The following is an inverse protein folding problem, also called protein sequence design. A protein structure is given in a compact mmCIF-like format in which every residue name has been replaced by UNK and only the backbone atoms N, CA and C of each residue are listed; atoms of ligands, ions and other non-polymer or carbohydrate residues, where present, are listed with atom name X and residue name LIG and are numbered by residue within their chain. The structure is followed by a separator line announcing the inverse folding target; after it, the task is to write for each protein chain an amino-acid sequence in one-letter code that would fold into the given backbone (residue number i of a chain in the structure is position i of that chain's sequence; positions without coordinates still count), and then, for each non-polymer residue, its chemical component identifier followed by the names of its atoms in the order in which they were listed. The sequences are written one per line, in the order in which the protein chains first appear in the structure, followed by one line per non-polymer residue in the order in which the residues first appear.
data_IF_466016917511
#
_entry.id   IF_466016917511
#
_cell.length_a   1.000
_cell.length_b   1.000
_cell.length_c   1.000
_cell.angle_alpha   90.00
_cell.angle_beta   90.00
_cell.angle_gamma   90.00
#
_symmetry.space_group_name_H-M   'P 1'
#
loop_
_entity.id
_entity.type
_entity.pdbx_description
1 polymer ?
#
# COMPACT_ATOMS: atom_id res chain seq x y z
N UNK A 1 36.90 -14.24 56.81
CA UNK A 1 35.96 -15.05 56.15
C UNK A 1 35.74 -13.93 55.15
N UNK A 2 36.25 -14.25 53.86
CA UNK A 2 35.97 -12.28 52.95
C UNK A 2 34.62 -13.08 51.74
N UNK A 3 33.46 -12.80 51.68
CA UNK A 3 32.46 -13.27 50.79
C UNK A 3 32.57 -12.73 49.61
N UNK A 4 32.92 -13.19 48.41
CA UNK A 4 32.94 -13.12 47.22
C UNK A 4 31.57 -12.61 46.75
N UNK A 5 31.33 -11.72 46.26
CA UNK A 5 30.13 -11.30 45.57
C UNK A 5 30.29 -11.48 43.96
N UNK A 6 29.78 -12.57 42.97
CA UNK A 6 29.50 -12.61 41.99
C UNK A 6 28.77 -12.23 41.07
N UNK A 7 29.22 -10.90 40.59
CA UNK A 7 27.95 -10.05 39.60
C UNK A 7 27.67 -10.93 38.28
N UNK A 8 26.92 -11.48 38.11
CA UNK A 8 26.17 -12.26 36.91
C UNK A 8 25.92 -10.79 35.75
N UNK A 9 26.55 -10.96 34.37
CA UNK A 9 26.43 -9.44 33.73
C UNK A 9 25.51 -10.66 32.68
N UNK A 10 23.97 -9.87 32.70
CA UNK A 10 23.31 -10.53 31.95
C UNK A 10 22.94 -10.07 30.34
N UNK A 11 23.77 -10.24 29.55
CA UNK A 11 24.08 -9.32 28.10
C UNK A 11 22.36 -9.92 27.39
N UNK A 12 22.02 -8.78 26.99
CA UNK A 12 20.85 -8.91 26.02
C UNK A 12 21.10 -8.52 25.04
N UNK A 13 21.46 -9.61 24.22
CA UNK A 13 21.52 -9.27 23.06
C UNK A 13 19.76 -9.22 22.19
N UNK A 14 19.59 -7.49 22.21
CA UNK A 14 18.70 -7.22 21.19
C UNK A 14 18.87 -7.65 20.07
N UNK A 15 18.18 -8.96 19.37
CA UNK A 15 17.71 -8.88 18.00
C UNK A 15 17.21 -7.64 17.07
N UNK A 16 18.04 -6.76 16.61
CA UNK A 16 17.33 -5.53 16.12
C UNK A 16 16.70 -6.34 14.80
N UNK A 17 15.63 -5.91 14.12
CA UNK A 17 15.34 -6.09 12.79
C UNK A 17 15.98 -5.67 11.80
N UNK A 18 16.82 -6.29 11.14
CA UNK A 18 17.29 -5.99 9.94
C UNK A 18 16.63 -4.84 9.09
N UNK A 19 17.12 -3.76 9.13
CA UNK A 19 16.37 -2.66 8.26
C UNK A 19 17.05 -3.29 6.78
N UNK A 20 16.47 -3.22 5.92
CA UNK A 20 17.26 -3.24 4.46
C UNK A 20 18.02 -2.17 4.60
N UNK A 21 19.14 -2.53 4.26
CA UNK A 21 20.27 -1.31 4.30
C UNK A 21 20.07 -0.93 2.80
N UNK A 22 20.64 0.76 2.44
CA UNK A 22 20.47 1.08 1.26
C UNK A 22 21.55 0.56 0.34
N UNK A 23 22.28 -0.34 0.87
CA UNK A 23 23.41 -0.79 0.03
C UNK A 23 22.88 -2.29 -0.56
N UNK A 24 22.07 -3.14 -0.21
CA UNK A 24 21.48 -3.81 -0.59
C UNK A 24 20.73 -3.86 -1.71
N UNK A 25 20.25 -3.14 -1.80
CA UNK A 25 19.56 -2.23 -3.45
C UNK A 25 20.55 -1.65 -4.21
N UNK A 26 21.60 -1.73 -4.24
CA UNK A 26 22.69 -1.20 -4.58
C UNK A 26 23.13 -2.20 -6.10
N UNK A 27 22.66 -1.51 -7.12
CA UNK A 27 22.59 -2.89 -8.52
C UNK A 27 21.67 -3.43 -9.06
N UNK A 28 20.31 -3.77 -7.82
CA UNK A 28 19.32 -4.53 -8.73
C UNK A 28 18.14 -3.51 -8.67
N UNK A 29 18.07 -2.33 -8.33
CA UNK A 29 17.28 -0.91 -7.84
C UNK A 29 15.98 -1.50 -8.95
N UNK A 30 15.86 -1.54 -10.48
CA UNK A 30 15.12 -2.14 -10.96
C UNK A 30 14.40 -3.06 -11.43
N UNK A 31 15.30 -4.52 -10.89
CA UNK A 31 14.36 -5.40 -10.76
C UNK A 31 13.53 -5.45 -9.35
N UNK A 32 14.12 -4.89 -8.31
CA UNK A 32 13.72 -4.97 -6.84
C UNK A 32 12.45 -4.19 -7.09
N UNK A 33 12.05 -2.56 -7.55
CA UNK A 33 11.13 -2.12 -7.87
C UNK A 33 10.06 -2.35 -8.59
N UNK A 34 10.48 -3.33 -9.98
CA UNK A 34 9.40 -3.91 -10.65
C UNK A 34 8.65 -5.25 -9.70
N UNK A 35 9.60 -6.34 -8.86
CA UNK A 35 9.31 -7.09 -8.35
C UNK A 35 7.80 -6.70 -6.63
N UNK A 36 8.26 -5.40 -6.39
CA UNK A 36 6.96 -4.81 -5.43
C UNK A 36 5.95 -4.05 -6.04
N UNK A 37 5.87 -4.35 -7.19
CA UNK A 37 4.87 -3.43 -8.19
C UNK A 37 4.09 -4.22 -8.82
N UNK A 38 2.83 -4.07 -9.29
CA UNK A 38 1.80 -4.86 -9.25
C UNK A 38 0.73 -4.07 -10.53
N UNK A 39 0.09 -4.86 -11.29
CA UNK A 39 -1.36 -4.44 -11.93
C UNK A 39 -2.05 -4.74 -11.17
N UNK A 40 -3.59 -3.94 -10.80
CA UNK A 40 -4.63 -4.24 -10.55
C UNK A 40 -5.83 -3.96 -11.74
N UNK A 41 -6.64 -5.19 -11.77
CA UNK A 41 -7.51 -5.46 -12.44
C UNK A 41 -9.12 -5.42 -11.73
N UNK A 42 -9.64 -4.30 -12.19
CA UNK A 42 -10.73 -4.04 -11.00
C UNK A 42 -12.17 -4.19 -12.03
N UNK A 43 -12.69 -5.08 -11.99
CA UNK A 43 -13.69 -5.29 -13.40
C UNK A 43 -13.29 -4.89 -14.71
N UNK A 44 -13.75 -3.78 -15.43
CA UNK A 44 -13.56 -3.43 -16.61
C UNK A 44 -12.38 -2.19 -16.95
N UNK A 45 -11.85 -1.76 -15.18
CA UNK A 45 -10.71 -1.01 -15.31
C UNK A 45 -9.30 -1.45 -14.63
N UNK A 46 -8.03 -1.28 -14.86
CA UNK A 46 -6.95 -1.33 -14.73
C UNK A 46 -5.99 -0.28 -13.65
N UNK A 47 -5.46 -0.95 -13.00
CA UNK A 47 -4.46 0.06 -12.11
C UNK A 47 -3.25 -0.22 -12.07
N UNK A 48 -2.68 0.27 -11.29
CA UNK A 48 -1.56 -0.04 -10.70
C UNK A 48 -1.47 -0.24 -8.79
N UNK A 49 -0.33 -0.92 -8.39
CA UNK A 49 -0.08 -1.40 -6.89
C UNK A 49 1.30 -1.50 -6.60
N UNK A 50 1.26 -1.25 -5.30
CA UNK A 50 2.78 -1.41 -4.79
C UNK A 50 2.42 -2.86 -3.70
N UNK A 51 3.44 -3.42 -3.86
CA UNK A 51 3.46 -5.08 -2.47
C UNK A 51 4.10 -4.50 -1.19
N UNK A 52 3.26 -5.01 -0.16
CA UNK A 52 3.64 -4.86 1.13
C UNK A 52 3.71 -5.93 1.66
N UNK A 53 4.77 -6.41 2.87
CA UNK A 53 4.55 -7.95 2.96
C UNK A 53 5.25 -7.58 4.47
N UNK A 54 3.56 -8.34 5.04
CA UNK A 54 4.26 -7.74 6.91
C UNK A 54 4.20 -9.41 7.38
N UNK A 55 4.88 -10.00 8.14
CA UNK A 55 4.66 -10.76 9.34
C UNK A 55 3.25 -10.85 10.04
N UNK A 56 2.65 -11.47 10.49
CA UNK A 56 1.21 -11.51 11.57
C UNK A 56 1.42 -13.19 11.86
N UNK A 57 0.94 -13.07 13.37
CA UNK A 57 0.14 -14.11 14.09
C UNK A 57 -1.08 -14.46 13.08
N UNK A 58 -0.95 -15.86 12.43
CA UNK A 58 -1.81 -16.35 11.86
C UNK A 58 -2.74 -16.78 12.47
N UNK A 59 -4.01 -17.66 11.65
CA UNK A 59 -5.22 -18.12 12.42
C UNK A 59 -4.82 -18.96 13.48
N UNK A 60 -3.76 -19.96 13.16
CA UNK A 60 -3.33 -21.11 13.79
C UNK A 60 -2.52 -20.52 15.08
N UNK A 61 -2.21 -19.47 15.22
CA UNK A 61 -0.90 -18.85 16.64
C UNK A 61 0.16 -18.69 15.58
N UNK A 62 0.31 -19.26 14.72
CA UNK A 62 1.89 -19.55 14.10
C UNK A 62 2.56 -17.84 13.21
N UNK A 63 3.13 -17.48 13.34
CA UNK A 63 4.01 -16.38 11.79
C UNK A 63 3.67 -17.08 10.73
N UNK A 64 2.83 -15.96 10.18
CA UNK A 64 2.70 -16.08 8.74
C UNK A 64 2.80 -14.87 7.92
N UNK A 65 3.63 -14.76 6.54
CA UNK A 65 3.80 -13.53 5.52
C UNK A 65 2.54 -13.02 5.01
N UNK A 66 2.25 -12.45 4.93
CA UNK A 66 0.30 -11.44 4.46
C UNK A 66 0.84 -10.65 3.64
N UNK A 67 1.27 -10.64 2.43
CA UNK A 67 0.90 -9.68 1.02
C UNK A 67 -0.17 -8.33 1.15
N UNK A 68 0.14 -7.30 1.36
CA UNK A 68 -1.08 -6.41 0.76
C UNK A 68 -0.64 -5.45 -0.36
N UNK A 69 -1.34 -4.72 -0.74
CA UNK A 69 -1.40 -4.08 -1.76
C UNK A 69 -1.42 -2.58 -1.80
N UNK A 70 -1.07 -1.63 -1.66
CA UNK A 70 -1.27 -0.12 -1.51
C UNK A 70 -1.74 0.55 -3.20
N UNK A 71 -2.88 0.99 -3.34
CA UNK A 71 -3.42 1.49 -4.61
C UNK A 71 -4.14 2.82 -4.54
N UNK A 72 -4.33 3.53 -5.41
CA UNK A 72 -5.34 4.36 -5.70
C UNK A 72 -7.03 3.91 -5.49
N UNK A 73 -7.54 4.39 -4.74
CA UNK A 73 -9.18 4.00 -4.50
C UNK A 73 -9.76 4.32 -5.94
N UNK A 74 -9.97 5.22 -6.89
CA UNK A 74 -10.76 5.14 -7.81
C UNK A 74 -10.11 4.19 -8.69
N UNK A 75 -8.80 3.18 -8.42
CA UNK A 75 -8.73 2.12 -9.56
C UNK A 75 -10.04 0.93 -9.23
N UNK A 76 -10.62 1.26 -7.97
CA UNK A 76 -11.21 0.36 -7.25
C UNK A 76 -12.79 0.09 -7.39
N UNK A 77 -12.93 2.12 -8.13
CA UNK A 77 -14.60 1.98 -7.65
C UNK A 77 -15.45 1.34 -8.23
N UNK A 78 -15.66 0.37 -9.65
CA UNK A 78 -16.32 -0.61 -10.18
C UNK A 78 -16.24 -1.62 -9.27
N UNK A 79 -15.64 -1.35 -8.69
CA UNK A 79 -15.80 -3.28 -7.83
C UNK A 79 -16.77 -2.40 -6.35
N UNK A 80 -16.79 -1.18 -6.09
CA UNK A 80 -17.77 -0.92 -5.15
C UNK A 80 -18.93 -1.11 -5.54
N UNK A 81 -19.89 -1.68 -4.47
CA UNK A 81 -21.27 -1.58 -4.48
C UNK A 81 -21.89 -0.92 -2.96
N UNK A 82 -23.00 -0.47 -2.58
CA UNK A 82 -23.34 0.11 -1.74
C UNK A 82 -24.96 -0.33 -1.99
N UNK A 83 -25.09 -0.53 -0.83
CA UNK A 83 -26.78 -0.92 0.06
C UNK A 83 -27.04 -0.57 0.71
N UNK A 84 -28.56 0.42 1.14
CA UNK A 84 -29.49 0.65 2.07
C UNK A 84 -29.55 -0.64 2.99
N UNK A 85 -29.37 -0.55 4.20
CA UNK A 85 -29.70 -1.40 5.22
C UNK A 85 -30.87 -1.13 6.32
N UNK A 86 -31.69 -1.64 6.86
CA UNK A 86 -32.01 -0.97 8.21
C UNK A 86 -31.48 -1.73 9.15
N UNK A 87 -30.96 -1.07 10.29
CA UNK A 87 -30.21 -1.38 11.50
C UNK A 87 -31.96 -2.27 12.27
N UNK A 88 -31.71 -3.51 12.66
CA UNK A 88 -32.84 -4.22 13.58
C UNK A 88 -32.94 -3.83 14.63
N UNK A 89 -31.84 -3.21 15.49
CA UNK A 89 -31.87 -2.80 16.89
C UNK A 89 -32.55 -1.28 17.24
N UNK A 90 -31.73 -0.64 15.83
CA UNK A 90 -32.11 1.08 15.89
C UNK A 90 -33.49 1.57 14.97
N UNK A 91 -33.70 0.69 13.85
CA UNK A 91 -34.77 1.39 13.19
C UNK A 91 -34.25 2.06 11.97
N UNK A 92 -32.70 2.24 12.53
CA UNK A 92 -32.31 3.60 11.71
C UNK A 92 -31.84 3.09 9.82
N UNK A 93 -31.82 3.45 8.74
CA UNK A 93 -31.45 3.67 7.22
C UNK A 93 -29.84 3.79 7.86
N UNK A 94 -28.88 2.36 7.30
CA UNK A 94 -27.53 2.64 7.55
C UNK A 94 -27.59 2.03 5.94
N UNK A 95 -26.22 2.73 5.51
CA UNK A 95 -25.81 2.72 3.95
C UNK A 95 -24.61 1.91 4.26
N UNK A 96 -24.22 0.66 3.52
CA UNK A 96 -23.46 -0.05 3.98
C UNK A 96 -22.54 -0.19 2.62
N UNK A 97 -21.01 -0.46 2.66
CA UNK A 97 -20.24 -0.48 1.35
C UNK A 97 -19.76 -1.81 1.19
N UNK A 98 -19.88 -2.85 0.00
CA UNK A 98 -19.10 -3.46 0.12
C UNK A 98 -18.20 -3.74 -1.49
N UNK A 99 -17.07 -4.32 -0.97
CA UNK A 99 -16.16 -4.51 -2.36
C UNK A 99 -16.47 -5.84 -2.82
N UNK A 100 -16.33 -5.98 -4.46
CA UNK A 100 -16.27 -6.86 -5.05
C UNK A 100 -14.44 -7.58 -5.01
N UNK A 101 -13.84 -8.60 -5.16
CA UNK A 101 -12.21 -8.69 -4.98
C UNK A 101 -11.81 -8.37 -6.06
N UNK A 102 -10.33 -7.83 -6.04
CA UNK A 102 -9.75 -6.90 -7.26
C UNK A 102 -8.97 -8.55 -7.45
N UNK A 103 -8.37 -8.86 -9.00
CA UNK A 103 -7.67 -9.34 -9.33
C UNK A 103 -5.97 -8.77 -9.89
N UNK A 104 -4.98 -9.44 -8.57
CA UNK A 104 -3.18 -8.59 -8.83
C UNK A 104 -2.57 -9.34 -9.72
N UNK A 105 -2.23 -8.86 -10.76
CA UNK A 105 -1.04 -9.51 -11.32
C UNK A 105 0.16 -8.93 -11.23
N UNK A 106 1.21 -10.18 -10.53
CA UNK A 106 2.35 -9.67 -10.84
C UNK A 106 3.34 -10.34 -11.60
N UNK A 107 3.99 -9.58 -12.30
CA UNK A 107 4.78 -10.00 -13.63
C UNK A 107 6.16 -10.86 -12.68
N UNK A 108 6.55 -12.02 -13.43
CA UNK A 108 7.73 -12.59 -13.04
C UNK A 108 8.92 -12.14 -14.31
N UNK A 109 10.22 -11.95 -13.57
CA UNK A 109 10.96 -11.35 -14.14
C UNK A 109 12.36 -11.85 -14.17
N UNK A 110 12.82 -12.49 -15.11
CA UNK A 110 13.98 -13.16 -14.94
C UNK A 110 14.99 -13.06 -15.82
N UNK A 111 16.46 -12.66 -15.55
CA UNK A 111 17.18 -12.27 -16.54
C UNK A 111 17.02 -11.02 -16.94
N UNK A 112 16.06 -10.00 -16.24
CA UNK A 112 15.54 -8.75 -17.01
C UNK A 112 14.59 -9.36 -18.09
N UNK A 113 14.09 -10.46 -18.27
CA UNK A 113 12.68 -10.55 -19.59
C UNK A 113 11.47 -11.09 -18.61
N UNK A 114 10.25 -10.94 -19.29
CA UNK A 114 8.99 -11.18 -18.25
C UNK A 114 9.44 -12.32 -19.00
N UNK A 115 8.63 -13.46 -17.83
CA UNK A 115 8.64 -14.95 -18.22
C UNK A 115 7.57 -15.63 -17.65
N UNK A 116 6.83 -14.73 -17.25
CA UNK A 116 5.13 -15.37 -16.58
C UNK A 116 4.21 -13.97 -15.64
N UNK A 117 3.56 -14.62 -15.35
CA UNK A 117 2.49 -13.62 -14.00
C UNK A 117 1.76 -14.83 -13.08
N UNK A 118 1.82 -14.05 -12.32
CA UNK A 118 1.36 -14.81 -10.99
C UNK A 118 -0.14 -14.01 -10.80
N UNK A 119 -1.14 -14.56 -10.66
CA UNK A 119 -2.60 -13.81 -10.34
C UNK A 119 -2.87 -14.58 -9.32
N UNK A 120 -3.50 -13.36 -8.26
CA UNK A 120 -4.50 -13.68 -6.95
C UNK A 120 -5.37 -12.66 -7.07
N UNK A 121 -6.33 -13.16 -6.17
CA UNK A 121 -7.30 -12.51 -5.33
C UNK A 121 -7.15 -11.31 -4.39
N UNK A 122 -7.25 -10.71 -4.35
CA UNK A 122 -7.53 -9.51 -3.00
C UNK A 122 -8.46 -8.82 -2.77
N UNK A 123 -8.63 -8.68 -1.28
CA UNK A 123 -9.99 -8.13 -0.59
C UNK A 123 -9.29 -6.44 -0.43
N UNK A 124 -10.24 -5.71 -0.58
CA UNK A 124 -10.54 -4.14 -0.13
C UNK A 124 -10.49 -4.34 1.85
N UNK A 125 -9.39 -4.13 1.86
CA UNK A 125 -9.19 -4.21 3.66
C UNK A 125 -9.58 -2.96 4.42
N UNK A 126 -8.86 -1.75 3.40
CA UNK A 126 -9.27 -0.04 3.72
C UNK A 126 -9.44 0.49 2.72
N UNK A 127 -10.19 1.70 2.72
CA UNK A 127 -10.32 2.55 1.52
C UNK A 127 -10.83 3.99 1.86
N UNK A 128 -10.49 4.75 0.82
CA UNK A 128 -10.59 6.45 1.03
C UNK A 128 -11.06 6.67 -0.29
N UNK A 129 -12.56 6.98 -0.56
CA UNK A 129 -12.51 7.66 -1.19
C UNK A 129 -11.94 8.52 -2.22
N UNK A 130 -12.23 8.92 -3.80
CA UNK A 130 -11.23 9.77 -4.54
C UNK A 130 -11.62 11.01 -4.22
N UNK A 131 -12.78 11.30 -4.14
CA UNK A 131 -13.71 12.81 -4.43
C UNK A 131 -13.81 13.11 -3.20
N UNK A 132 -14.17 12.18 -2.12
CA UNK A 132 -14.39 12.85 -0.95
C UNK A 132 -13.47 12.80 0.08
N UNK A 133 -12.45 12.03 -0.24
CA UNK A 133 -11.31 11.45 0.77
C UNK A 133 -10.08 11.56 0.66
N UNK A 134 -9.12 10.30 0.65
CA UNK A 134 -7.78 10.54 0.31
C UNK A 134 -7.20 9.57 -0.74
N UNK A 135 -7.62 9.63 -1.57
CA UNK A 135 -8.15 8.17 -2.42
C UNK A 135 -6.82 7.30 -2.48
N UNK A 136 -7.01 6.83 -1.41
CA UNK A 136 -6.52 5.62 -1.10
C UNK A 136 -6.88 4.21 -0.70
N UNK A 137 -6.61 3.10 -0.83
CA UNK A 137 -6.71 2.09 -0.80
C UNK A 137 -6.03 0.98 -0.43
N UNK A 138 -5.87 0.43 0.62
CA UNK A 138 -5.24 -0.96 0.96
C UNK A 138 -6.18 -2.28 0.82
N UNK A 139 -5.19 -3.74 0.03
CA UNK A 139 -5.51 -4.74 -0.40
C UNK A 139 -5.10 -6.07 0.10
N UNK A 140 -5.70 -7.03 1.05
CA UNK A 140 -4.85 -8.00 1.39
C UNK A 140 -4.89 -9.10 0.08
N UNK A 141 -3.72 -9.47 -0.25
CA UNK A 141 -3.54 -10.71 -0.95
C UNK A 141 -4.61 -11.90 -0.39
N UNK A 142 -5.59 -12.80 -0.81
CA UNK A 142 -5.72 -13.58 -0.48
C UNK A 142 -5.30 -15.18 -0.02
N UNK A 143 -3.65 -15.00 -1.35
CA UNK A 143 -2.99 -16.27 -0.49
C UNK A 143 -2.12 -15.85 0.08
N UNK A 144 -1.56 -16.33 1.12
CA UNK A 144 -0.86 -16.40 2.46
C UNK A 144 0.56 -16.61 1.16
N UNK A 145 1.66 -15.83 1.57
CA UNK A 145 2.62 -16.09 1.46
C UNK A 145 3.24 -16.40 0.14
N UNK A 146 2.52 -15.17 -0.60
CA UNK A 146 2.46 -15.12 -1.93
C UNK A 146 3.72 -14.58 -2.75
N UNK A 147 4.41 -13.99 -1.69
CA UNK A 147 6.38 -13.09 -2.30
C UNK A 147 6.24 -12.68 -1.04
N UNK A 148 7.55 -13.07 -0.56
CA UNK A 148 8.46 -12.28 -0.01
C UNK A 148 9.23 -10.92 0.13
N UNK A 149 9.09 -9.80 -1.41
CA UNK A 149 8.77 -8.83 -1.57
C UNK A 149 8.49 -7.84 -0.98
N UNK A 150 8.85 -6.61 -0.39
CA UNK A 150 7.91 -5.74 0.31
C UNK A 150 8.21 -4.84 -0.13
N UNK A 151 7.82 -3.39 -0.14
CA UNK A 151 8.26 -1.77 -0.58
C UNK A 151 8.90 -1.73 1.14
N UNK A 152 9.85 -0.69 0.60
CA UNK A 152 10.35 0.09 2.22
C UNK A 152 9.95 1.72 1.75
N UNK A 153 9.34 2.09 3.01
CA UNK A 153 8.80 3.15 2.45
C UNK A 153 9.74 4.42 3.15
N UNK A 154 9.94 5.51 2.50
CA UNK A 154 10.51 6.87 2.81
C UNK A 154 10.14 7.51 3.77
N UNK A 155 11.31 7.49 4.75
CA UNK A 155 11.26 7.69 6.15
C UNK A 155 12.20 8.37 6.98
N UNK A 156 11.51 9.77 6.72
CA UNK A 156 12.26 11.46 7.66
C UNK A 156 11.54 11.85 8.03
N UNK A 157 11.98 12.73 9.21
CA UNK A 157 11.24 13.64 10.48
C UNK A 157 9.95 14.35 9.68
N UNK A 158 10.22 15.03 8.53
CA UNK A 158 9.44 15.90 7.45
C UNK A 158 8.16 14.76 6.94
N UNK A 159 9.26 13.71 6.55
CA UNK A 159 8.44 12.96 5.09
C UNK A 159 8.46 13.62 4.06
N UNK A 160 9.13 14.43 3.52
CA UNK A 160 9.36 15.37 2.81
C UNK A 160 10.03 15.23 1.78
N UNK A 161 10.44 14.90 0.64
CA UNK A 161 11.46 14.61 -0.64
C UNK A 161 11.32 16.13 -1.12
N UNK A 162 12.63 16.70 -1.56
CA UNK A 162 13.29 17.97 -2.21
C UNK A 162 12.94 17.88 -3.29
N UNK A 163 12.41 19.41 -3.93
CA UNK A 163 12.66 19.54 -5.38
C UNK A 163 13.97 19.22 -5.94
N UNK A 164 13.44 18.53 -7.11
CA UNK A 164 14.62 18.38 -7.88
C UNK A 164 15.35 17.22 -7.94
N UNK A 165 15.04 16.33 -6.46
CA UNK A 165 15.01 14.71 -6.02
C UNK A 165 14.77 14.13 -7.21
N UNK A 166 15.70 12.75 -8.00
CA UNK A 166 15.30 12.30 -9.16
C UNK A 166 14.29 11.13 -8.77
N UNK A 167 13.43 10.70 -9.16
CA UNK A 167 12.57 9.60 -8.59
C UNK A 167 12.33 8.33 -10.04
N UNK A 168 11.79 7.74 -9.73
CA UNK A 168 11.58 6.44 -10.90
C UNK A 168 10.01 5.91 -10.18
N UNK A 169 9.18 5.76 -11.43
CA UNK A 169 7.93 5.36 -11.45
C UNK A 169 7.75 4.03 -12.11
N UNK A 170 7.34 3.19 -11.57
CA UNK A 170 6.76 1.66 -11.80
C UNK A 170 5.29 1.60 -11.98
N UNK A 171 5.03 1.16 -12.84
CA UNK A 171 3.16 1.02 -12.87
C UNK A 171 2.92 0.51 -14.10
N UNK A 172 1.76 0.09 -14.31
CA UNK A 172 1.17 -0.37 -15.54
C UNK A 172 0.21 0.67 -16.28
N UNK A 173 1.56 0.94 -17.20
CA UNK A 173 0.95 2.15 -18.05
C UNK A 173 0.16 1.11 -19.16
N UNK A 174 -0.74 1.74 -19.52
CA UNK A 174 -1.87 1.62 -20.82
C UNK A 174 -2.48 0.13 -19.93
N UNK A 175 -2.40 -0.30 -18.60
CA UNK A 175 -2.93 -0.95 -17.76
C UNK A 175 -2.16 -2.53 -18.03
N UNK A 176 -2.87 -3.47 -18.53
CA UNK A 176 -1.93 -4.78 -18.65
C UNK A 176 -0.74 -4.98 -20.33
N UNK A 177 -0.79 -3.80 -20.63
CA UNK A 177 -0.02 -3.75 -21.97
C UNK A 177 1.31 -3.03 -21.60
N UNK A 178 1.18 -2.14 -20.94
CA UNK A 178 2.19 -1.62 -20.18
C UNK A 178 2.78 -1.93 -19.07
N UNK A 179 2.46 -3.33 -18.41
CA UNK A 179 2.52 -3.51 -16.84
C UNK A 179 3.84 -3.36 -16.48
N UNK A 180 4.08 -3.16 -15.76
CA UNK A 180 5.82 -3.58 -14.74
C UNK A 180 6.74 -2.54 -15.61
N UNK A 181 6.15 -1.47 -16.02
CA UNK A 181 7.08 -0.51 -17.14
C UNK A 181 7.54 0.48 -15.93
N UNK A 182 8.83 0.70 -16.22
CA UNK A 182 9.23 1.65 -15.23
C UNK A 182 10.00 2.81 -15.84
N UNK A 183 9.41 4.57 -15.45
CA UNK A 183 10.01 5.22 -16.15
C UNK A 183 10.45 5.99 -15.28
N UNK A 184 11.80 7.54 -14.87
CA UNK A 184 12.39 8.70 -14.38
C UNK A 184 11.45 9.88 -14.74
N UNK A 185 11.64 10.84 -13.61
CA UNK A 185 11.83 11.85 -13.59
C UNK A 185 12.14 12.55 -12.13
N UNK A 186 11.85 13.84 -11.67
CA UNK A 186 12.23 14.70 -10.60
C UNK A 186 11.16 14.96 -9.99
N UNK A 187 11.04 15.20 -8.45
CA UNK A 187 10.28 16.29 -7.56
C UNK A 187 9.94 17.49 -8.27
N UNK A 188 9.30 17.48 -8.80
CA UNK A 188 8.91 19.26 -9.44
C UNK A 188 8.29 20.34 -8.13
N UNK A 189 7.53 19.85 -7.84
CA UNK A 189 6.62 20.40 -6.72
C UNK A 189 6.62 19.79 -5.55
N UNK A 190 5.86 20.42 -4.42
CA UNK A 190 5.94 20.10 -3.08
C UNK A 190 5.02 20.92 -2.81
N UNK A 191 3.53 19.93 -2.17
CA UNK A 191 2.64 20.86 -1.09
C UNK A 191 1.87 21.28 -2.30
N UNK A 192 1.29 20.70 -3.48
CA UNK A 192 -0.40 21.47 -4.15
C UNK A 192 -0.71 21.24 -3.61
N UNK A 193 -1.68 22.73 -3.18
CA UNK A 193 -3.36 22.15 -2.47
C UNK A 193 -4.28 22.43 -3.64
N UNK A 194 -5.57 21.25 -4.17
CA UNK A 194 -5.84 21.25 -5.11
C UNK A 194 -7.32 21.21 -4.17
N UNK A 195 -8.25 21.97 -4.80
CA UNK A 195 -10.00 21.79 -4.15
C UNK A 195 -10.17 20.57 -5.19
N UNK A 196 -10.24 19.48 -4.68
CA UNK A 196 -10.73 18.77 -5.10
C UNK A 196 -12.20 18.02 -4.30
N UNK A 197 -13.36 17.46 -5.15
CA UNK A 197 -14.68 16.79 -4.43
C UNK A 197 -15.61 17.82 -4.22
N UNK A 198 -16.65 17.78 -3.55
CA UNK A 198 -17.90 18.45 -2.98
C UNK A 198 -17.89 19.31 -1.80
N UNK A 199 -16.76 18.51 -0.93
CA UNK A 199 -16.60 19.30 0.86
C UNK A 199 -15.91 20.05 0.69
N UNK A 200 -15.24 21.19 -0.46
CA UNK A 200 -14.37 22.42 -0.42
C UNK A 200 -13.07 22.59 0.48
N UNK A 201 -13.28 21.26 0.83
CA UNK A 201 -11.92 21.13 1.16
C UNK A 201 -10.37 21.28 0.36
N UNK A 202 -9.24 22.23 0.58
CA UNK A 202 -8.06 21.21 -0.14
C UNK A 202 -6.97 20.51 0.29
N UNK A 203 -6.52 19.26 -0.79
CA UNK A 203 -6.38 17.79 -0.56
C UNK A 203 -4.47 18.34 -1.25
N UNK A 204 -3.61 18.15 -0.68
CA UNK A 204 -2.54 18.35 -0.72
C UNK A 204 -1.80 17.23 -1.38
N UNK A 205 -1.05 17.24 -2.33
CA UNK A 205 -0.54 16.74 -3.91
C UNK A 205 1.22 17.03 -3.24
N UNK A 206 1.89 16.42 -4.35
CA UNK A 206 3.20 16.53 -4.45
C UNK A 206 3.37 16.15 -6.22
N UNK A 207 4.03 16.81 -6.65
CA UNK A 207 4.12 17.00 -8.60
C UNK A 207 5.47 16.15 -8.96
N UNK A 208 5.33 15.42 -9.82
CA UNK A 208 6.73 14.91 -10.47
C UNK A 208 6.45 15.15 -11.99
N UNK A 209 7.72 14.56 -12.60
CA UNK A 209 7.87 14.44 -13.85
C UNK A 209 7.54 13.17 -14.49
N UNK A 210 7.50 12.29 -13.55
CA UNK A 210 7.75 11.32 -14.17
C UNK A 210 6.45 11.23 -14.94
N UNK A 211 6.74 10.23 -16.47
CA UNK A 211 5.63 9.60 -17.15
C UNK A 211 5.47 8.71 -17.26
N UNK A 212 3.85 8.86 -16.89
CA UNK A 212 2.47 8.03 -16.45
C UNK A 212 1.28 8.13 -17.01
N UNK A 213 0.68 7.23 -17.80
CA UNK A 213 -0.46 7.19 -18.40
C UNK A 213 -1.34 6.83 -17.60
N UNK A 214 -2.80 6.55 -17.93
CA UNK A 214 -4.06 5.83 -17.75
C UNK A 214 -3.40 4.15 -17.37
N UNK A 215 -3.80 3.61 -15.88
CA UNK A 215 -3.07 2.37 -15.61
C UNK A 215 -2.14 2.52 -14.45
N UNK A 216 -1.23 3.93 -14.84
CA UNK A 216 -0.36 3.96 -13.98
C UNK A 216 -0.79 4.86 -12.45
N UNK A 217 -1.98 4.74 -12.40
CA UNK A 217 -3.24 5.00 -10.85
C UNK A 217 -2.86 3.85 -9.79
N UNK A 218 -1.79 4.26 -9.00
CA UNK A 218 -1.97 3.57 -7.63
C UNK A 218 -0.44 3.18 -8.07
N UNK A 219 0.12 3.38 -9.01
CA UNK A 219 1.58 2.84 -9.03
C UNK A 219 2.65 3.64 -8.54
N UNK A 220 3.75 3.00 -7.10
CA UNK A 220 4.64 3.33 -6.84
C UNK A 220 5.44 4.69 -7.00
N UNK A 221 5.93 5.81 -6.58
CA UNK A 221 7.17 6.81 -7.20
C UNK A 221 8.21 6.44 -5.73
N UNK A 222 9.27 6.21 -6.36
CA UNK A 222 10.56 5.60 -5.77
C UNK A 222 11.77 6.29 -5.72
N UNK A 223 12.31 6.87 -4.76
CA UNK A 223 13.87 7.87 -4.76
C UNK A 223 15.17 7.14 -5.26
N UNK A 224 15.42 7.53 -6.61
CA UNK A 224 16.40 7.03 -7.37
C UNK A 224 17.64 6.77 -6.96
N UNK A 225 18.02 7.72 -5.46
CA UNK A 225 19.23 7.77 -4.87
C UNK A 225 20.62 8.03 -5.41
N UNK A 226 20.89 8.18 -6.49
CA UNK A 226 21.80 8.84 -7.45
C UNK A 226 22.25 10.52 -6.78
N UNK A 227 22.61 11.12 -5.60
CA UNK A 227 23.47 11.28 -4.87
C UNK A 227 23.66 11.24 -3.24
N UNK A 228 24.75 11.53 -2.72
CA UNK A 228 25.01 11.12 -1.54
C UNK A 228 23.90 11.62 -0.44
N UNK A 229 23.03 12.77 -0.43
CA UNK A 229 22.34 13.25 0.36
C UNK A 229 20.55 12.08 0.21
N UNK A 230 20.59 11.42 -0.88
CA UNK A 230 19.56 10.69 -1.25
C UNK A 230 20.14 9.19 -1.28
N UNK A 231 20.89 8.75 -1.55
CA UNK A 231 21.76 7.47 -1.49
C UNK A 231 20.98 6.32 -0.47
N UNK A 232 21.43 7.35 0.62
CA UNK A 232 20.06 6.20 2.18
C UNK A 232 19.22 6.02 1.77
N UNK A 233 17.75 6.45 1.28
CA UNK A 233 16.76 6.21 0.60
C UNK A 233 16.15 5.92 -0.59
N UNK A 234 17.97 5.07 -1.26
CA UNK A 234 17.63 4.64 -2.81
C UNK A 234 16.47 3.19 -2.80
N UNK A 235 15.40 3.62 -3.93
CA UNK A 235 14.42 2.64 -3.55
C UNK A 235 12.88 2.93 -2.70
N UNK A 236 13.13 3.59 -1.70
CA UNK A 236 12.65 4.03 -0.86
C UNK A 236 11.22 4.66 -1.71
N UNK A 237 10.23 4.01 -1.27
CA UNK A 237 8.54 4.31 -1.38
C UNK A 237 8.11 5.63 -1.03
N UNK A 238 8.31 6.73 -1.64
CA UNK A 238 8.14 8.10 -1.28
C UNK A 238 6.70 8.81 -1.97
N UNK A 239 5.42 7.80 -2.49
CA UNK A 239 4.73 8.47 -3.24
C UNK A 239 3.83 7.38 -4.29
N UNK A 240 2.63 7.76 -4.22
CA UNK A 240 1.65 7.10 -5.02
C UNK A 240 1.09 7.71 -6.28
N UNK A 241 0.98 7.48 -7.30
CA UNK A 241 0.48 8.57 -8.84
C UNK A 241 -1.21 7.92 -8.43
N UNK A 242 -1.52 9.33 -8.68
CA UNK A 242 -3.05 9.35 -8.78
C UNK A 242 -3.72 10.39 -9.72
N UNK A 243 -2.91 11.35 -10.09
CA UNK A 243 -3.73 11.97 -10.86
C UNK A 243 -2.67 12.62 -11.88
N UNK A 244 -2.91 12.97 -13.60
CA UNK A 244 -2.04 13.46 -14.29
C UNK A 244 -2.36 14.32 -15.55
N UNK A 245 -2.06 15.11 -15.67
CA UNK A 245 -2.90 16.25 -16.97
C UNK A 245 -1.10 16.64 -18.25
N UNK A 246 -0.67 15.48 -18.99
CA UNK A 246 0.12 15.24 -19.89
C UNK A 246 1.76 14.61 -18.88
N UNK A 247 2.67 14.55 -20.03
CA UNK A 247 3.87 13.70 -19.60
C UNK A 247 4.14 14.21 -18.38
N UNK A 248 4.40 15.04 -17.82
CA UNK A 248 5.38 15.54 -17.51
C UNK A 248 4.86 16.63 -16.33
N UNK A 249 3.56 16.35 -15.73
CA UNK A 249 2.39 16.50 -14.63
C UNK A 249 1.43 15.47 -14.43
N UNK A 250 2.25 15.03 -13.50
CA UNK A 250 1.60 13.99 -12.24
C UNK A 250 1.77 14.45 -11.21
N UNK A 251 0.79 14.19 -10.30
CA UNK A 251 0.19 14.81 -8.95
C UNK A 251 0.71 12.81 -8.19
N UNK A 252 1.29 13.04 -7.44
CA UNK A 252 1.33 11.97 -6.07
C UNK A 252 0.61 12.21 -5.13
N UNK A 253 -0.07 11.26 -4.05
CA UNK A 253 -0.28 11.27 -2.77
C UNK A 253 0.48 10.97 -1.70
N UNK A 254 1.44 12.16 -1.43
CA UNK A 254 2.76 11.98 -0.68
C UNK A 254 2.76 11.07 0.76
N UNK A 255 3.95 10.31 0.69
CA UNK A 255 4.05 9.69 1.95
C UNK A 255 3.89 10.15 3.30
N UNK A 256 3.84 11.14 3.46
CA UNK A 256 3.08 11.89 4.70
C UNK A 256 1.47 11.80 4.66
N UNK A 257 0.87 11.99 3.84
CA UNK A 257 -0.28 11.97 3.68
C UNK A 257 -0.86 10.24 4.04
N UNK A 258 -0.29 9.36 2.97
CA UNK A 258 -0.63 8.23 3.11
C UNK A 258 -0.52 7.67 5.09
N UNK A 259 1.24 7.94 5.82
CA UNK A 259 1.10 8.09 7.08
C UNK A 259 -0.28 8.11 7.87
N UNK A 260 -0.75 9.87 7.44
CA UNK A 260 -1.40 10.56 8.45
C UNK A 260 -2.50 9.51 7.94
N UNK A 261 -3.44 9.40 6.95
CA UNK A 261 -3.96 8.27 6.73
C UNK A 261 -4.18 7.21 7.09
N UNK A 262 -3.17 6.23 7.23
CA UNK A 262 -3.27 4.85 7.77
C UNK A 262 -2.86 4.74 9.10
N UNK A 263 -2.51 5.65 9.97
CA UNK A 263 -2.95 6.20 11.30
C UNK A 263 -4.55 6.33 11.85
N UNK A 264 -4.66 7.17 11.30
CA UNK A 264 -6.46 7.23 11.40
C UNK A 264 -7.04 6.34 11.00
N UNK A 265 -7.06 5.23 9.59
CA UNK A 265 -7.48 4.32 9.55
C UNK A 265 -7.28 2.94 10.08
N UNK A 266 -6.30 3.39 11.26
CA UNK A 266 -5.46 2.04 11.88
C UNK A 266 -5.28 0.63 11.30
N UNK A 267 -4.61 1.49 9.81
CA UNK A 267 -3.43 0.47 9.13
C UNK A 267 -2.25 1.25 9.39
N UNK A 268 -1.17 1.46 10.22
CA UNK A 268 -0.28 2.18 10.46
C UNK A 268 1.44 0.92 10.20
N UNK A 269 0.58 0.15 10.51
CA UNK A 269 1.16 -1.43 10.26
C UNK A 269 1.93 -1.92 8.88
N UNK A 270 0.46 -1.26 8.22
CA UNK A 270 1.18 -1.41 6.74
C UNK A 270 2.16 -0.38 5.83
N UNK A 271 2.37 0.76 6.58
CA UNK A 271 3.75 1.33 6.14
C UNK A 271 5.20 1.19 7.19
N UNK A 272 5.00 0.82 8.58
CA UNK A 272 5.73 0.13 9.30
C UNK A 272 5.64 -0.68 9.35
N UNK A 273 6.91 -1.49 9.34
CA UNK A 273 7.73 -3.20 9.61
C UNK A 273 7.68 -2.48 11.47
N UNK A 274 6.64 -2.11 11.70
CA UNK A 274 6.47 -2.79 13.22
C UNK A 274 5.61 -3.67 13.84
N UNK A 275 6.70 -4.91 14.61
CA UNK A 275 5.78 -5.97 15.20
C UNK A 275 4.75 -5.92 16.28
N UNK A 276 4.73 -4.97 17.21
CA UNK A 276 4.27 -4.15 18.17
C UNK A 276 2.94 -3.60 17.69
N UNK A 277 3.18 -3.17 16.35
CA UNK A 277 1.67 -2.03 15.97
C UNK A 277 1.06 -3.48 14.99
N UNK A 278 1.72 -4.21 14.57
CA UNK A 278 0.98 -5.31 13.87
C UNK A 278 -0.19 -6.04 14.06
N UNK A 279 -1.26 -5.99 14.04
CA UNK A 279 -2.33 -7.07 14.05
C UNK A 279 -2.20 -8.17 13.94
N UNK A 280 -2.61 -9.15 14.60
CA UNK A 280 -2.46 -10.54 14.05
C UNK A 280 -4.13 -11.02 12.94
N UNK A 281 -3.51 -11.96 12.02
CA UNK A 281 -4.64 -11.80 10.79
C UNK A 281 -5.82 -12.20 11.46
N UNK A 282 -6.65 -12.25 12.13
CA UNK A 282 -7.64 -12.72 12.70
C UNK A 282 -8.38 -11.30 12.98
N UNK A 283 -7.53 -10.60 13.37
CA UNK A 283 -7.86 -9.11 13.14
C UNK A 283 -8.51 -8.41 12.31
N UNK A 284 -8.07 -9.06 10.73
CA UNK A 284 -8.00 -7.78 9.56
C UNK A 284 -8.68 -8.68 9.00
N UNK A 285 -8.25 -10.27 8.93
CA UNK A 285 -9.54 -11.20 7.96
C UNK A 285 -10.90 -11.44 9.01
N UNK A 286 -11.64 -10.41 8.52
CA UNK A 286 -12.71 -10.86 8.92
C UNK A 286 -13.97 -11.68 7.76
N UNK A 287 -14.35 -12.44 7.75
CA UNK A 287 -15.39 -12.86 6.70
C UNK A 287 -16.60 -11.83 6.94
N UNK A 288 -17.13 -11.37 5.69
CA UNK A 288 -18.26 -10.39 5.34
C UNK A 288 -17.68 -9.15 5.70
N UNK A 289 -16.62 -8.65 5.77
CA UNK A 289 -16.28 -7.29 5.62
C UNK A 289 -17.04 -6.05 5.23
N UNK A 290 -17.76 -4.86 5.93
CA UNK A 290 -19.03 -4.01 5.43
C UNK A 290 -18.27 -2.78 5.87
N UNK A 291 -17.66 -2.13 4.89
CA UNK A 291 -17.48 -0.42 5.25
C UNK A 291 -18.38 0.06 5.68
N UNK A 292 -18.06 0.95 6.69
CA UNK A 292 -18.95 1.98 6.76
C UNK A 292 -18.59 3.30 6.10
N UNK A 293 -19.84 3.53 5.18
CA UNK A 293 -19.09 5.25 4.74
C UNK A 293 -19.59 5.85 5.39
N UNK A 294 -18.96 7.00 6.38
CA UNK A 294 -19.04 7.91 7.18
C UNK A 294 -19.01 9.23 7.28
N UNK A 295 -18.21 9.26 5.72
CA UNK A 295 -18.28 10.87 5.49
C UNK A 295 -16.77 11.22 5.65
N UNK A 296 -15.66 10.56 5.09
CA UNK A 296 -14.42 11.27 4.60
C UNK A 296 -13.51 10.43 5.78
N UNK A 297 -13.78 10.14 6.97
CA UNK A 297 -12.82 8.88 7.81
C UNK A 297 -13.77 7.49 7.57
N UNK A 298 -12.72 6.64 7.42
CA UNK A 298 -13.48 5.25 7.46
C UNK A 298 -12.89 4.44 8.83
N UNK A 299 -13.84 4.33 9.19
CA UNK A 299 -13.92 2.90 10.80
C UNK A 299 -14.37 1.76 9.70
N UNK A 300 -13.69 0.92 9.49
CA UNK A 300 -13.67 -0.45 9.58
C UNK A 300 -14.44 -0.73 10.66
N UNK A 301 -15.70 -0.77 10.82
CA UNK A 301 -16.49 -1.70 12.02
C UNK A 301 -17.09 -2.82 11.63
N UNK A 302 -16.67 -4.40 11.73
CA UNK A 302 -16.48 -5.17 10.91
C UNK A 302 -18.03 -5.53 11.88
N UNK A 303 -19.30 -5.66 10.85
CA UNK A 303 -20.77 -6.71 11.05
C UNK A 303 -20.53 -7.84 10.69
N UNK A 304 -20.83 -8.87 11.06
CA UNK A 304 -20.84 -10.61 10.99
C UNK A 304 -21.83 -10.30 10.23
N UNK A 305 -22.21 -10.93 8.59
CA UNK A 305 -23.30 -11.01 8.42
C UNK A 305 -22.83 -12.31 6.96
N UNK A 306 -23.00 -13.54 7.15
CA UNK A 306 -23.22 -14.69 6.87
C UNK A 306 -22.04 -15.41 6.77
N UNK A 307 -21.75 -16.16 7.64
CA UNK A 307 -21.19 -17.96 7.45
C UNK A 307 -21.96 -18.13 6.34
N UNK A 308 -21.17 -18.72 5.38
CA UNK A 308 -21.41 -19.75 4.66
C UNK A 308 -20.43 -20.08 3.33
N UNK A 309 -19.45 -19.82 2.68
CA UNK A 309 -18.62 -19.71 1.69
C UNK A 309 -16.99 -19.47 1.64
N UNK A 310 -16.67 -19.13 2.48
CA UNK A 310 -15.00 -18.92 2.78
C UNK A 310 -14.07 -20.04 3.26
N UNK A 311 -14.40 -21.15 4.28
CA UNK A 311 -13.93 -22.54 4.43
C UNK A 311 -13.14 -23.25 3.62
N UNK A 312 -13.35 -23.40 2.17
CA UNK A 312 -12.81 -24.13 1.00
C UNK A 312 -11.65 -23.80 0.57
N UNK A 313 -10.44 -22.53 0.74
CA UNK A 313 -9.79 -22.10 0.69
C UNK A 313 -8.55 -22.09 1.10
N UNK A 314 -8.54 -22.51 2.14
CA UNK A 314 -7.21 -22.07 3.17
C UNK A 314 -6.53 -23.98 3.42
N UNK A 315 -7.01 -24.98 2.77
CA UNK A 315 -6.05 -25.85 2.69
C UNK A 315 -5.00 -25.85 1.61
#
# INVERSE_FOLDING_TARGET
MKKAVVFTLLMFVALMPSVISAEEIKGALAPYLQSISVTIRADRGQGSGVLVTREMTGLDGKPVKVNFVWTAAHVLSRLRKTRTVIDTKTGQSKTLVEFRDAEIVQEIVEDGRRVGEKKMLASVIKYSDADEGQDLALLMVRKIGMTDQTAVFYDTENDILPIGTKVFHVGSLHGQFGANSMTDGIMSQIGRVLNIGSAGGGVVFDQTTVNAFPGSSGGGVFVAGDTEETKKFRGQYCGMIVRGAGETFNLIVPIRRMRTWAKAAGCEWAIKNDPNITPPLSEIYKPGWVIEDTGGVWNAKAHAVRETAFFFWLR
#
